data_IF_532692818198
#
_entry.id   IF_532692818198
#
_cell.length_a   1.000
_cell.length_b   1.000
_cell.length_c   1.000
_cell.angle_alpha   90.00
_cell.angle_beta   90.00
_cell.angle_gamma   90.00
#
_symmetry.space_group_name_H-M   'P 1'
#
loop_
_entity.id
_entity.type
_entity.pdbx_description
1 polymer ?
#
# COMPACT_ATOMS: atom_id res chain seq x y z
N UNK A 1 5.68 -5.65 27.70
CA UNK A 1 4.42 -6.17 26.81
C UNK A 1 4.76 -7.47 26.75
N UNK A 2 3.93 -8.32 27.19
CA UNK A 2 3.67 -9.78 27.03
C UNK A 2 3.43 -10.17 25.66
N UNK A 3 4.91 -11.16 25.70
CA UNK A 3 5.18 -11.54 24.15
C UNK A 3 3.85 -12.65 23.41
N UNK A 4 2.68 -12.96 24.30
CA UNK A 4 1.68 -13.38 23.62
C UNK A 4 0.82 -12.58 22.77
N UNK A 5 0.56 -11.01 23.24
CA UNK A 5 0.14 -10.23 22.24
C UNK A 5 0.78 -10.03 21.60
N UNK A 6 2.04 -9.81 21.48
CA UNK A 6 2.46 -9.64 19.96
C UNK A 6 2.84 -10.26 19.08
N UNK A 7 2.56 -11.84 19.45
CA UNK A 7 2.38 -12.95 18.75
C UNK A 7 0.79 -12.81 17.98
N UNK A 8 -0.27 -12.72 18.82
CA UNK A 8 -1.40 -12.70 18.16
C UNK A 8 -1.48 -11.66 17.29
N UNK A 9 -1.00 -10.58 17.63
CA UNK A 9 -1.29 -8.73 16.49
C UNK A 9 -0.29 -9.06 15.58
N UNK A 10 0.53 -9.72 15.25
CA UNK A 10 1.53 -10.01 14.34
C UNK A 10 0.81 -11.22 13.26
N UNK A 11 0.13 -12.52 14.22
CA UNK A 11 -0.50 -13.00 13.01
C UNK A 11 -2.13 -12.59 12.89
N UNK A 12 -2.88 -11.45 13.12
CA UNK A 12 -3.54 -11.04 12.55
C UNK A 12 -2.86 -9.86 11.63
N UNK A 13 -2.22 -9.01 11.35
CA UNK A 13 -1.32 -8.66 10.89
C UNK A 13 -1.31 -9.41 9.32
N UNK A 14 -0.68 -10.65 9.80
CA UNK A 14 -0.24 -11.15 8.49
C UNK A 14 -1.44 -12.02 7.48
N UNK A 15 -2.29 -12.48 8.54
CA UNK A 15 -3.87 -12.81 8.26
C UNK A 15 -4.62 -11.64 7.33
N UNK A 16 -4.86 -10.02 7.56
CA UNK A 16 -4.95 -8.98 7.04
C UNK A 16 -3.86 -9.40 5.28
N UNK A 17 -2.95 -9.53 5.41
CA UNK A 17 -2.35 -9.35 4.22
C UNK A 17 -2.63 -10.37 3.33
N UNK A 18 -2.78 -11.49 4.04
CA UNK A 18 -3.70 -12.79 3.31
C UNK A 18 -4.99 -12.71 2.61
N UNK A 19 -5.90 -12.41 3.24
CA UNK A 19 -7.35 -11.64 2.48
C UNK A 19 -6.88 -10.46 1.28
N UNK A 20 -6.03 -9.75 1.89
CA UNK A 20 -6.15 -8.35 0.70
C UNK A 20 -5.42 -9.14 -0.64
N UNK A 21 -4.20 -10.24 -0.59
CA UNK A 21 -3.82 -10.81 -1.52
C UNK A 21 -5.06 -11.73 -2.33
N UNK A 22 -5.85 -12.35 -1.42
CA UNK A 22 -7.19 -13.42 -2.31
C UNK A 22 -8.05 -12.33 -3.06
N UNK A 23 -8.47 -10.87 -1.99
CA UNK A 23 -8.80 -10.28 -2.94
C UNK A 23 -8.71 -9.45 -4.44
N UNK A 24 -7.60 -9.41 -3.98
CA UNK A 24 -6.66 -9.07 -5.27
C UNK A 24 -6.70 -10.69 -6.11
N UNK A 25 -6.52 -11.51 -6.22
CA UNK A 25 -6.91 -12.77 -6.59
C UNK A 25 -8.34 -12.87 -7.26
N UNK A 26 -9.04 -12.92 -6.68
CA UNK A 26 -10.54 -12.83 -7.20
C UNK A 26 -11.01 -11.51 -8.09
N UNK A 27 -10.13 -10.36 -7.94
CA UNK A 27 -10.55 -9.59 -8.96
C UNK A 27 -9.69 -9.38 -10.07
N UNK A 28 -8.86 -10.34 -10.10
CA UNK A 28 -8.09 -10.64 -11.45
C UNK A 28 -8.86 -11.64 -12.11
N UNK A 29 -9.39 -12.72 -11.37
CA UNK A 29 -9.80 -13.66 -11.90
C UNK A 29 -11.37 -13.22 -12.60
N UNK A 30 -12.28 -12.32 -11.89
CA UNK A 30 -13.27 -11.57 -12.09
C UNK A 30 -13.09 -10.93 -13.30
N UNK A 31 -12.11 -10.19 -13.54
CA UNK A 31 -11.67 -9.48 -14.93
C UNK A 31 -11.33 -10.07 -16.32
N UNK A 32 -10.49 -11.52 -15.80
CA UNK A 32 -10.61 -12.24 -17.31
C UNK A 32 -11.34 -13.15 -17.30
N UNK A 33 -12.37 -13.53 -16.81
CA UNK A 33 -13.21 -14.28 -16.84
C UNK A 33 -14.53 -13.99 -17.37
N UNK A 34 -15.16 -13.04 -16.56
CA UNK A 34 -16.39 -12.48 -16.83
C UNK A 34 -16.50 -11.03 -17.48
N UNK A 35 -15.30 -10.22 -17.45
CA UNK A 35 -15.50 -9.27 -18.51
C UNK A 35 -16.47 -7.93 -18.01
N UNK A 36 -16.57 -8.26 -16.32
CA UNK A 36 -17.28 -7.21 -15.63
C UNK A 36 -16.82 -5.81 -15.39
N UNK A 37 -17.69 -4.80 -15.26
CA UNK A 37 -17.47 -3.26 -15.04
C UNK A 37 -17.31 -3.54 -13.32
N UNK A 38 -16.02 -3.88 -12.94
CA UNK A 38 -15.55 -3.55 -11.58
C UNK A 38 -15.94 -1.66 -11.09
N UNK A 39 -16.46 -1.70 -10.06
CA UNK A 39 -16.67 -0.61 -9.50
C UNK A 39 -15.43 -0.08 -9.08
N UNK A 40 -14.71 1.25 -9.37
CA UNK A 40 -13.40 1.83 -8.92
C UNK A 40 -13.45 2.21 -7.45
N UNK A 41 -14.30 1.90 -6.61
CA UNK A 41 -14.31 1.36 -5.78
C UNK A 41 -13.84 0.37 -4.62
N UNK A 42 -14.41 -0.76 -5.29
CA UNK A 42 -14.15 -1.79 -5.22
C UNK A 42 -12.78 -2.63 -5.82
N UNK A 43 -11.93 -1.54 -6.77
CA UNK A 43 -10.08 -1.30 -6.97
C UNK A 43 -9.52 -1.37 -5.42
N UNK A 44 -9.86 -0.35 -4.55
CA UNK A 44 -9.64 0.32 -3.63
C UNK A 44 -9.18 -0.43 -2.41
N UNK A 45 -10.60 -1.70 -2.15
CA UNK A 45 -10.51 -2.78 -1.51
C UNK A 45 -9.15 -3.30 -0.99
N UNK A 46 -8.57 -4.15 -1.85
CA UNK A 46 -7.17 -4.68 -1.71
C UNK A 46 -6.03 -4.22 -1.13
N UNK A 47 -5.43 -2.30 -1.69
CA UNK A 47 -4.86 -1.63 -0.93
C UNK A 47 -4.97 -1.33 0.01
N UNK A 48 -6.20 -0.89 0.80
CA UNK A 48 -6.57 -1.19 2.14
C UNK A 48 -6.43 -2.05 2.68
N UNK A 49 -7.11 -2.67 2.75
CA UNK A 49 -7.12 -4.36 3.63
C UNK A 49 -5.20 -4.56 3.61
N UNK A 50 -4.39 -4.72 2.84
CA UNK A 50 -3.16 -4.69 2.99
C UNK A 50 -2.64 -4.10 3.76
N UNK A 51 -2.78 -2.57 3.50
CA UNK A 51 -1.94 -1.48 4.23
C UNK A 51 -2.32 -1.42 5.61
N UNK A 52 -3.31 -2.03 6.13
CA UNK A 52 -3.40 -2.26 7.52
C UNK A 52 -2.93 -3.43 8.08
N UNK A 53 -2.20 -4.70 7.64
CA UNK A 53 -1.63 -5.90 7.67
C UNK A 53 -0.32 -5.43 7.40
N UNK A 54 0.46 -4.80 6.42
CA UNK A 54 1.39 -3.88 6.66
C UNK A 54 1.85 -2.41 7.79
N UNK A 55 0.84 -1.94 7.89
CA UNK A 55 1.62 -0.86 9.05
C UNK A 55 1.77 -1.11 10.37
N UNK A 56 1.50 -2.90 10.39
CA UNK A 56 2.48 -2.92 11.72
C UNK A 56 3.52 -3.64 11.42
N UNK A 57 4.27 -4.00 10.08
CA UNK A 57 5.67 -3.94 9.84
C UNK A 57 6.66 -2.75 9.08
N UNK A 58 5.70 -1.66 9.51
CA UNK A 58 6.40 -0.58 8.09
C UNK A 58 7.70 -0.15 8.92
N UNK A 59 7.82 0.00 9.78
CA UNK A 59 8.90 0.22 10.54
C UNK A 59 10.30 -0.41 10.14
N UNK A 60 10.12 -1.79 9.93
CA UNK A 60 10.86 -2.79 8.96
C UNK A 60 11.35 -3.12 7.47
N UNK A 61 10.12 -2.83 6.96
CA UNK A 61 9.99 -2.49 5.22
C UNK A 61 10.07 -1.20 4.58
N UNK A 62 10.20 0.13 5.93
CA UNK A 62 10.67 0.86 5.47
C UNK A 62 11.57 1.23 4.52
N UNK A 63 12.97 1.22 4.05
CA UNK A 63 13.84 0.86 3.16
C UNK A 63 13.30 0.15 2.34
N UNK A 64 13.02 -0.56 1.84
CA UNK A 64 12.68 -1.50 0.74
C UNK A 64 11.55 -0.64 0.12
N UNK A 65 10.48 0.05 0.84
CA UNK A 65 9.42 0.82 0.28
C UNK A 65 9.64 2.06 -0.34
N UNK A 66 10.63 2.96 0.81
CA UNK A 66 11.18 3.95 -0.07
C UNK A 66 11.90 3.76 -1.46
N UNK A 67 12.94 2.51 -1.87
CA UNK A 67 13.66 2.04 -2.80
C UNK A 67 12.14 2.14 -3.92
N UNK A 68 10.97 1.27 -3.29
CA UNK A 68 10.14 1.04 -4.83
C UNK A 68 9.47 2.28 -5.02
N UNK A 69 9.49 3.33 -3.96
CA UNK A 69 9.25 4.96 -4.55
C UNK A 69 10.07 5.65 -5.00
N UNK A 70 11.01 5.49 -5.07
CA UNK A 70 12.39 6.11 -6.10
C UNK A 70 12.02 5.21 -7.50
N UNK A 71 11.64 3.84 -7.20
CA UNK A 71 12.03 3.44 -8.97
C UNK A 71 10.43 4.36 -9.39
N UNK A 72 9.25 4.48 -8.38
CA UNK A 72 7.52 4.38 -8.99
C UNK A 72 8.02 6.18 -9.50
N UNK A 73 8.70 7.21 -8.84
CA UNK A 73 9.10 8.23 -9.26
C UNK A 73 9.82 8.25 -10.69
N UNK A 74 11.00 7.29 -10.17
CA UNK A 74 11.98 7.90 -11.66
C UNK A 74 11.19 7.21 -13.15
N UNK A 75 9.91 6.29 -12.91
CA UNK A 75 9.32 5.71 -13.70
C UNK A 75 8.40 6.54 -14.56
N UNK A 76 7.85 7.43 -13.33
CA UNK A 76 6.55 8.11 -13.77
C UNK A 76 7.61 9.60 -14.24
N UNK A 77 8.29 9.97 -13.76
CA UNK A 77 9.17 10.93 -14.22
C UNK A 77 10.02 10.86 -15.97
N UNK A 78 10.45 9.51 -15.83
CA UNK A 78 10.86 9.10 -17.36
C UNK A 78 9.58 8.91 -18.36
N UNK A 79 8.58 8.80 -17.99
CA UNK A 79 7.16 8.81 -18.88
C UNK A 79 7.04 10.57 -19.39
N UNK A 80 6.99 11.25 -18.25
CA UNK A 80 7.06 12.60 -18.87
C UNK A 80 7.93 13.28 -19.80
N UNK A 81 9.29 12.85 -19.54
CA UNK A 81 9.67 12.92 -20.68
C UNK A 81 9.99 12.38 -22.08
N UNK A 82 9.56 11.50 -21.64
CA UNK A 82 9.12 10.60 -23.66
C UNK A 82 7.74 11.26 -23.72
N UNK A 83 6.95 11.54 -23.69
CA UNK A 83 5.75 12.10 -23.67
C UNK A 83 6.47 13.68 -24.05
N UNK A 84 7.39 14.56 -23.76
CA UNK A 84 7.53 15.34 -23.92
C UNK A 84 8.78 15.21 -25.20
N UNK A 85 8.34 14.23 -26.22
CA UNK A 85 9.30 14.25 -27.15
C UNK A 85 8.15 14.06 -28.40
N UNK A 86 8.70 15.47 -29.48
CA UNK A 86 7.73 15.45 -30.74
C UNK A 86 7.56 13.86 -31.45
N UNK A 87 6.67 13.63 -31.95
CA UNK A 87 6.43 12.21 -32.69
C UNK A 87 6.47 10.93 -31.94
N UNK A 88 6.85 10.96 -30.37
CA UNK A 88 7.07 10.03 -29.81
C UNK A 88 5.49 9.08 -28.97
N UNK A 89 5.00 8.62 -29.77
CA UNK A 89 3.34 7.99 -28.60
C UNK A 89 3.45 7.29 -27.47
N UNK A 90 4.02 7.31 -26.59
CA UNK A 90 4.32 7.02 -25.32
C UNK A 90 3.01 5.94 -24.84
N UNK A 91 2.60 4.90 -25.72
CA UNK A 91 1.70 3.81 -25.01
C UNK A 91 2.55 3.17 -23.82
N UNK A 92 3.33 3.12 -23.04
CA UNK A 92 4.08 2.37 -21.90
C UNK A 92 3.09 2.59 -21.04
N UNK A 93 2.98 3.26 -20.44
CA UNK A 93 1.64 3.30 -19.33
C UNK A 93 0.28 2.92 -19.82
N UNK A 94 -0.53 3.16 -21.21
CA UNK A 94 -1.90 2.21 -20.65
C UNK A 94 -1.56 1.17 -21.35
N UNK A 95 -0.13 0.24 -21.60
CA UNK A 95 0.37 -1.12 -21.67
C UNK A 95 0.48 -1.89 -20.40
N UNK A 96 1.51 -1.00 -19.60
CA UNK A 96 1.36 -1.51 -17.94
C UNK A 96 0.24 -1.79 -17.11
N UNK A 97 -0.56 -0.61 -17.52
CA UNK A 97 -1.90 0.13 -16.26
C UNK A 97 -3.11 -1.38 -17.07
N UNK A 98 -2.60 -1.73 -18.16
CA UNK A 98 -3.91 -2.72 -18.81
C UNK A 98 -3.10 -3.91 -18.14
N UNK A 99 -2.24 -4.18 -17.67
CA UNK A 99 -1.17 -5.54 -17.48
C UNK A 99 -1.64 -5.78 -16.44
N UNK A 100 -1.85 -7.38 -15.77
CA UNK A 100 -2.21 -7.72 -14.14
C UNK A 100 -1.12 -7.50 -13.24
N UNK A 101 0.21 -7.41 -14.23
CA UNK A 101 1.60 -7.34 -13.30
C UNK A 101 1.89 -5.56 -13.21
N UNK A 102 1.12 -4.95 -14.17
CA UNK A 102 0.90 -3.68 -13.61
C UNK A 102 -0.13 -2.98 -12.47
N UNK A 103 -1.42 -4.07 -12.57
CA UNK A 103 -2.08 -3.74 -11.47
C UNK A 103 -1.88 -4.51 -9.95
N UNK A 104 -1.02 -5.73 -9.97
CA UNK A 104 -0.33 -6.07 -8.80
C UNK A 104 0.77 -4.75 -8.07
N UNK A 105 1.35 -4.43 -9.16
CA UNK A 105 2.09 -3.09 -8.71
C UNK A 105 1.70 -1.80 -7.80
N UNK A 106 0.90 -1.42 -8.42
CA UNK A 106 0.02 -0.62 -8.39
C UNK A 106 -0.91 -0.75 -6.92
N UNK A 107 -1.27 -2.00 -6.52
CA UNK A 107 -2.00 -2.69 -5.69
C UNK A 107 -0.86 -2.36 -4.14
N UNK A 108 0.51 -2.94 -4.59
CA UNK A 108 1.28 -2.86 -3.47
C UNK A 108 1.91 -1.32 -3.07
N UNK A 109 2.07 -0.41 -4.15
CA UNK A 109 2.89 0.69 -3.67
C UNK A 109 1.66 1.36 -3.51
N UNK A 110 0.16 1.54 -4.18
CA UNK A 110 -0.44 2.00 -2.81
C UNK A 110 -0.49 1.91 -1.71
N UNK A 111 -0.54 0.35 -1.08
CA UNK A 111 -0.70 -0.72 -0.33
C UNK A 111 0.33 -0.06 1.19
N UNK A 112 1.52 0.42 0.29
CA UNK A 112 2.43 0.90 0.79
C UNK A 112 2.93 1.85 1.37
N UNK A 113 2.26 3.07 0.59
CA UNK A 113 1.94 4.08 0.74
C UNK A 113 0.76 4.82 1.71
N UNK A 114 0.04 3.82 1.61
CA UNK A 114 -1.21 3.87 2.99
C UNK A 114 -0.57 3.41 4.21
N UNK A 115 0.49 2.34 4.32
CA UNK A 115 0.49 1.62 5.84
C UNK A 115 1.49 3.08 6.11
N UNK A 116 2.75 3.44 5.11
CA UNK A 116 3.19 5.06 5.89
C UNK A 116 2.20 5.67 6.70
N UNK A 117 1.24 6.16 5.72
CA UNK A 117 0.15 7.31 6.56
C UNK A 117 -0.35 6.67 7.81
N UNK A 118 -0.84 5.48 7.76
CA UNK A 118 -1.83 4.45 8.72
C UNK A 118 -0.39 4.72 10.10
N UNK A 119 0.88 4.38 9.59
CA UNK A 119 2.25 4.09 10.96
C UNK A 119 2.35 5.29 11.53
N UNK A 120 2.33 6.51 10.43
CA UNK A 120 2.56 8.29 11.09
C UNK A 120 1.77 8.51 12.05
N UNK A 121 0.08 8.58 11.69
CA UNK A 121 -0.87 8.40 12.48
C UNK A 121 -0.78 7.68 13.57
N UNK A 122 -0.32 6.88 13.73
CA UNK A 122 -0.77 5.78 14.70
C UNK A 122 0.42 6.39 15.61
N UNK A 123 1.58 6.54 15.55
CA UNK A 123 3.16 6.88 16.04
C UNK A 123 2.83 8.50 16.72
N UNK A 124 1.98 8.88 15.57
CA UNK A 124 1.72 10.81 16.57
C UNK A 124 0.71 10.74 17.34
N UNK A 125 -0.61 9.89 17.60
CA UNK A 125 -1.17 9.77 18.43
C UNK A 125 -1.13 8.88 19.85
N UNK A 126 0.13 7.94 19.52
CA UNK A 126 1.07 7.38 20.46
C UNK A 126 1.51 8.26 21.47
N UNK A 127 2.51 9.11 21.04
CA UNK A 127 3.05 10.67 21.27
C UNK A 127 2.49 10.87 21.95
N UNK A 128 1.52 11.57 21.24
CA UNK A 128 0.36 13.10 22.08
C UNK A 128 0.11 12.31 23.58
N UNK A 129 -0.27 11.42 23.60
CA UNK A 129 -1.33 10.40 24.73
C UNK A 129 -0.23 10.01 25.84
N UNK A 130 0.99 9.85 25.56
CA UNK A 130 2.07 10.00 26.15
C UNK A 130 2.52 11.43 27.38
N UNK A 131 2.87 12.03 26.11
CA UNK A 131 2.84 13.93 26.70
C UNK A 131 2.10 13.73 27.43
N UNK A 132 0.44 13.90 27.83
CA UNK A 132 -0.67 14.47 27.93
C UNK A 132 -0.16 13.44 29.41
N UNK A 133 -0.08 12.04 29.57
CA UNK A 133 -0.37 11.10 30.64
C UNK A 133 1.32 11.99 31.59
N UNK A 134 2.63 12.23 30.95
CA UNK A 134 3.60 12.60 31.94
C UNK A 134 3.00 14.24 32.46
N UNK A 135 2.73 14.86 32.22
CA UNK A 135 1.95 16.55 32.58
C UNK A 135 1.26 16.22 33.54
N UNK A 136 0.10 14.83 33.63
CA UNK A 136 -0.78 14.43 34.62
C UNK A 136 -0.24 14.46 35.57
N UNK A 137 1.08 13.15 35.76
CA UNK A 137 1.64 12.95 36.44
C UNK A 137 2.42 13.65 37.26
N UNK A 138 2.34 14.48 37.11
CA UNK A 138 3.05 15.74 37.57
C UNK A 138 2.53 17.12 38.45
N UNK A 139 1.35 16.81 38.73
CA UNK A 139 0.44 17.66 39.28
C UNK A 139 -0.08 16.70 40.50
#
# INVERSE_FOLDING_TARGET
MNNKILRYWNLSALGLMALGLLVVAYLIYKKENNGMDISNYFLLTPPIIISLGLSAFYKRIKPHAELLYAIAATASALTLCLDALPDSTNNLFPYFFQSVLGYLILVWVAALSLANIIYTIAHKILSYFFDISENSAAQ
#
